data_IF_355227537426
#
_entry.id   IF_355227537426
#
_cell.length_a   1.000
_cell.length_b   1.000
_cell.length_c   1.000
_cell.angle_alpha   90.00
_cell.angle_beta   90.00
_cell.angle_gamma   90.00
#
_symmetry.space_group_name_H-M   'P 1'
#
loop_
_entity.id
_entity.type
_entity.pdbx_description
1 polymer ?
#
# COMPACT_ATOMS: atom_id res chain seq x y z
N UNK A 1 -49.93 -62.37 -19.86
CA UNK A 1 -48.65 -61.76 -19.61
C UNK A 1 -48.44 -60.94 -20.90
N UNK A 2 -48.67 -59.69 -21.10
CA UNK A 2 -47.89 -59.01 -22.18
C UNK A 2 -47.83 -57.20 -21.11
N UNK A 3 -46.66 -57.16 -21.46
CA UNK A 3 -46.28 -55.95 -20.83
C UNK A 3 -45.95 -54.94 -21.92
N UNK A 4 -46.61 -53.83 -21.93
CA UNK A 4 -46.61 -52.60 -23.00
C UNK A 4 -45.54 -51.28 -22.19
N UNK A 5 -44.59 -51.70 -22.88
CA UNK A 5 -43.85 -50.55 -22.70
C UNK A 5 -43.99 -48.72 -23.35
N UNK A 6 -44.41 -48.10 -22.10
CA UNK A 6 -44.81 -46.59 -22.74
C UNK A 6 -42.77 -46.03 -22.61
N UNK A 7 -42.71 -45.50 -23.77
CA UNK A 7 -41.84 -44.20 -23.85
C UNK A 7 -42.18 -42.99 -23.86
N UNK A 8 -41.77 -42.54 -22.78
CA UNK A 8 -41.65 -41.38 -22.44
C UNK A 8 -40.20 -40.24 -23.32
N UNK A 9 -40.89 -39.23 -24.31
CA UNK A 9 -39.68 -38.45 -24.88
C UNK A 9 -39.61 -37.66 -23.98
N UNK A 10 -38.27 -37.56 -23.33
CA UNK A 10 -37.91 -35.93 -22.55
C UNK A 10 -37.27 -35.10 -23.49
N UNK A 11 -38.61 -34.01 -23.66
CA UNK A 11 -38.09 -32.78 -24.35
C UNK A 11 -37.03 -31.70 -23.44
N UNK A 12 -35.69 -31.85 -23.31
CA UNK A 12 -34.76 -30.94 -23.08
C UNK A 12 -35.30 -29.46 -23.78
N UNK A 13 -35.36 -28.79 -22.40
CA UNK A 13 -35.27 -27.36 -22.99
C UNK A 13 -34.13 -26.62 -22.37
N UNK A 14 -32.83 -26.87 -23.55
CA UNK A 14 -31.87 -26.22 -22.88
C UNK A 14 -31.75 -25.24 -23.35
N UNK A 15 -32.04 -24.24 -22.38
CA UNK A 15 -32.09 -22.68 -22.30
C UNK A 15 -30.36 -21.91 -22.57
N UNK A 16 -30.48 -21.69 -23.65
CA UNK A 16 -29.48 -20.71 -24.66
C UNK A 16 -28.21 -20.19 -23.70
N UNK A 17 -27.75 -20.86 -22.51
CA UNK A 17 -26.56 -19.68 -21.67
C UNK A 17 -25.76 -19.20 -22.62
N UNK A 18 -25.96 -17.83 -22.45
CA UNK A 18 -25.05 -16.91 -23.27
C UNK A 18 -24.08 -16.71 -22.43
N UNK A 19 -22.90 -17.56 -23.11
CA UNK A 19 -21.57 -17.16 -22.56
C UNK A 19 -21.16 -15.32 -22.33
N UNK A 20 -20.90 -15.08 -21.30
CA UNK A 20 -20.21 -13.59 -20.75
C UNK A 20 -18.89 -14.12 -20.56
N UNK A 21 -18.07 -13.78 -21.45
CA UNK A 21 -16.90 -13.95 -21.47
C UNK A 21 -16.64 -12.46 -20.42
N UNK A 22 -15.96 -12.87 -18.75
CA UNK A 22 -15.53 -12.42 -18.14
C UNK A 22 -13.94 -12.18 -18.63
N UNK A 23 -13.98 -11.08 -19.36
CA UNK A 23 -12.44 -10.70 -19.75
C UNK A 23 -11.61 -10.07 -18.45
N UNK A 24 -11.27 -11.03 -17.56
CA UNK A 24 -9.77 -10.79 -16.79
C UNK A 24 -9.23 -9.75 -16.91
N UNK A 25 -9.40 -8.41 -15.87
CA UNK A 25 -8.61 -7.27 -16.28
C UNK A 25 -6.98 -8.13 -16.38
N UNK A 26 -6.96 -7.35 -17.40
CA UNK A 26 -4.98 -7.81 -17.97
C UNK A 26 -4.23 -8.21 -16.70
N UNK A 27 -3.67 -8.69 -16.36
CA UNK A 27 -2.50 -8.88 -15.79
C UNK A 27 -1.33 -7.59 -15.65
N UNK A 28 -1.66 -6.15 -14.93
CA UNK A 28 -0.80 -5.33 -15.02
C UNK A 28 0.65 -5.59 -15.56
N UNK A 29 0.95 -5.23 -16.52
CA UNK A 29 2.17 -5.91 -16.87
C UNK A 29 3.24 -5.56 -15.47
N UNK A 30 4.01 -5.80 -14.97
CA UNK A 30 5.01 -5.71 -14.05
C UNK A 30 5.91 -4.33 -14.33
N UNK A 31 5.49 -3.24 -14.43
CA UNK A 31 6.01 -1.77 -14.35
C UNK A 31 5.33 -0.78 -13.63
N UNK A 32 6.04 0.33 -13.65
CA UNK A 32 5.24 1.64 -12.98
C UNK A 32 4.93 2.40 -14.23
N UNK A 33 3.26 2.62 -13.70
CA UNK A 33 2.63 3.73 -14.71
C UNK A 33 3.38 4.99 -14.70
N UNK A 34 3.50 5.39 -15.84
CA UNK A 34 3.86 7.03 -16.40
C UNK A 34 5.23 7.40 -15.10
N UNK A 35 6.32 6.07 -15.01
CA UNK A 35 7.31 6.12 -14.68
C UNK A 35 8.70 7.17 -15.66
N UNK A 36 9.09 8.53 -15.67
CA UNK A 36 10.22 8.77 -16.31
C UNK A 36 11.58 8.63 -15.68
N UNK A 37 12.26 7.59 -16.30
CA UNK A 37 13.49 7.32 -15.91
C UNK A 37 14.43 8.27 -15.89
N UNK A 38 15.38 8.79 -15.11
CA UNK A 38 16.42 9.77 -15.29
C UNK A 38 17.49 9.19 -15.88
N UNK A 39 18.45 10.04 -16.58
CA UNK A 39 19.66 9.41 -17.21
C UNK A 39 20.78 9.13 -15.89
N UNK A 40 20.71 9.29 -14.79
CA UNK A 40 22.07 9.16 -13.97
C UNK A 40 21.11 8.05 -12.73
N UNK A 41 20.08 7.49 -12.93
CA UNK A 41 19.62 6.60 -12.36
C UNK A 41 20.59 5.72 -12.18
N UNK A 42 20.65 5.11 -10.70
CA UNK A 42 21.08 4.13 -10.03
C UNK A 42 19.85 3.19 -9.34
N UNK A 43 19.94 2.03 -9.64
CA UNK A 43 19.03 0.93 -8.92
C UNK A 43 20.34 0.33 -7.79
N UNK A 44 19.40 0.45 -6.77
CA UNK A 44 19.81 -0.06 -5.88
C UNK A 44 18.82 -1.45 -5.24
N UNK A 45 19.28 -2.24 -4.61
CA UNK A 45 18.45 -3.70 -3.79
C UNK A 45 18.90 -3.46 -2.92
N UNK A 46 17.82 -3.57 -1.53
CA UNK A 46 18.52 -4.37 0.02
C UNK A 46 17.17 -4.99 0.43
N UNK A 47 17.76 -5.63 1.26
CA UNK A 47 17.03 -6.26 2.35
C UNK A 47 17.53 -7.47 3.06
N UNK A 48 16.78 -8.04 3.60
CA UNK A 48 17.43 -9.16 4.50
C UNK A 48 16.34 -10.76 4.68
N UNK A 49 16.61 -12.05 5.40
CA UNK A 49 15.41 -12.54 5.42
C UNK A 49 14.44 -12.24 6.92
N UNK A 50 14.93 -11.41 7.35
CA UNK A 50 14.13 -10.75 8.57
C UNK A 50 15.03 -8.64 9.19
N UNK A 51 13.68 -8.60 9.46
CA UNK A 51 14.55 -6.91 10.27
C UNK A 51 14.70 -7.22 11.62
N UNK A 52 14.74 -6.23 12.69
CA UNK A 52 14.03 -5.68 13.74
C UNK A 52 12.25 -6.11 14.12
N UNK A 53 12.20 -7.10 15.33
CA UNK A 53 11.05 -7.11 15.43
C UNK A 53 10.40 -5.89 16.24
N UNK A 54 8.95 -6.18 16.10
CA UNK A 54 7.79 -5.20 16.04
C UNK A 54 7.10 -5.69 17.79
N UNK A 55 7.46 -6.86 17.84
CA UNK A 55 6.21 -7.51 19.17
C UNK A 55 4.76 -7.74 18.83
N UNK A 56 4.71 -6.87 17.29
CA UNK A 56 2.63 -8.35 16.61
C UNK A 56 3.09 -8.13 15.66
N UNK A 57 2.14 -8.72 15.12
CA UNK A 57 1.82 -9.04 13.48
C UNK A 57 1.09 -8.14 12.49
N UNK A 58 1.65 -7.96 11.43
CA UNK A 58 1.38 -6.93 9.97
C UNK A 58 0.26 -7.47 9.38
N UNK A 59 -0.07 -8.79 9.42
CA UNK A 59 -1.15 -9.73 9.09
C UNK A 59 -1.94 -11.02 9.35
N UNK A 60 -2.62 -11.60 9.26
CA UNK A 60 -2.81 -13.02 9.36
C UNK A 60 -1.86 -14.11 8.78
N UNK A 61 -0.99 -14.43 8.62
CA UNK A 61 0.57 -15.05 8.85
C UNK A 61 0.77 -15.64 9.48
N UNK A 62 0.35 -15.67 10.82
CA UNK A 62 1.00 -16.14 12.18
C UNK A 62 2.62 -15.81 12.59
N UNK A 63 2.97 -15.02 11.13
CA UNK A 63 4.69 -14.29 11.34
C UNK A 63 4.40 -12.92 12.68
N UNK A 64 5.85 -12.71 12.62
CA UNK A 64 5.86 -11.24 14.29
C UNK A 64 6.12 -10.76 12.52
N UNK A 65 5.98 -9.04 12.75
CA UNK A 65 6.72 -8.51 11.73
C UNK A 65 7.86 -8.04 12.32
N UNK A 66 8.59 -7.29 11.60
CA UNK A 66 9.94 -6.37 11.47
C UNK A 66 9.90 -5.29 10.53
N UNK A 67 10.74 -4.52 11.28
CA UNK A 67 11.08 -2.99 10.39
C UNK A 67 12.64 -3.33 9.70
N UNK A 68 12.55 -2.60 8.86
CA UNK A 68 14.48 -1.83 8.73
C UNK A 68 14.07 -0.54 8.58
N UNK A 69 14.96 -0.02 9.20
CA UNK A 69 15.04 1.55 8.89
C UNK A 69 16.12 1.85 7.82
N UNK A 70 15.43 2.22 6.39
CA UNK A 70 16.55 2.35 5.25
C UNK A 70 17.06 3.74 5.65
N UNK A 71 18.31 4.46 4.88
CA UNK A 71 19.14 5.33 4.89
C UNK A 71 19.07 5.09 3.52
N UNK A 72 18.87 6.25 2.62
CA UNK A 72 19.60 6.55 0.97
C UNK A 72 20.41 7.90 0.82
N UNK A 73 21.29 7.80 0.77
CA UNK A 73 22.62 8.52 0.09
C UNK A 73 23.37 8.36 -1.01
N UNK A 74 21.94 9.16 -1.98
CA UNK A 74 22.99 9.34 -3.43
C UNK A 74 22.78 10.67 -3.71
N UNK A 75 23.85 12.01 -2.84
CA UNK A 75 23.37 13.32 -3.11
C UNK A 75 23.25 13.71 -4.76
N UNK A 76 24.08 13.19 -5.63
CA UNK A 76 24.22 12.87 -7.32
C UNK A 76 23.63 12.69 -7.84
N UNK A 77 22.84 11.32 -7.88
CA UNK A 77 22.02 10.61 -8.65
C UNK A 77 20.29 10.46 -8.05
N UNK A 78 19.74 10.39 -9.24
CA UNK A 78 18.67 9.63 -8.82
C UNK A 78 18.45 8.60 -8.49
N UNK A 79 17.91 7.50 -7.32
CA UNK A 79 17.39 6.27 -6.90
C UNK A 79 16.15 5.54 -7.06
N UNK A 80 16.20 4.50 -8.00
CA UNK A 80 15.01 3.30 -7.89
C UNK A 80 15.65 2.32 -6.80
N UNK A 81 14.72 1.91 -5.90
CA UNK A 81 15.09 0.73 -4.63
C UNK A 81 14.07 -0.13 -5.24
N UNK A 82 14.46 -1.30 -4.81
CA UNK A 82 14.63 -2.98 -4.76
C UNK A 82 14.69 -3.58 -3.32
N UNK A 83 13.58 -3.89 -2.72
CA UNK A 83 13.40 -4.12 -1.21
C UNK A 83 12.87 -5.28 -1.26
N UNK A 84 13.12 -6.26 -0.53
CA UNK A 84 12.51 -7.25 -0.03
C UNK A 84 13.13 -8.14 0.97
N UNK A 85 11.98 -9.04 2.19
CA UNK A 85 12.39 -9.55 2.73
C UNK A 85 11.47 -10.68 2.97
N UNK A 86 11.85 -12.05 4.04
CA UNK A 86 10.87 -13.04 4.12
C UNK A 86 10.05 -12.51 4.91
N UNK A 87 10.06 -12.28 6.12
CA UNK A 87 9.42 -12.15 7.42
C UNK A 87 7.91 -11.08 7.01
N UNK A 88 7.07 -10.38 7.06
CA UNK A 88 6.89 -9.40 7.53
C UNK A 88 7.03 -8.04 7.45
N UNK A 89 7.36 -7.66 6.48
CA UNK A 89 7.82 -6.01 7.03
C UNK A 89 8.01 -4.93 6.49
N UNK A 90 8.06 -3.82 7.34
CA UNK A 90 7.72 -2.45 7.89
C UNK A 90 9.39 -1.65 6.46
N UNK A 91 9.31 -1.32 5.86
CA UNK A 91 10.04 -0.55 5.73
C UNK A 91 10.24 0.79 5.31
N UNK A 92 10.91 1.52 6.98
CA UNK A 92 11.15 3.22 7.24
C UNK A 92 11.95 4.11 6.40
N UNK A 93 11.45 4.34 5.25
CA UNK A 93 12.46 5.32 4.15
C UNK A 93 13.35 6.34 5.01
N UNK A 94 14.26 6.88 4.88
CA UNK A 94 14.87 8.16 5.13
C UNK A 94 15.61 8.33 3.89
N UNK A 95 15.93 9.63 3.59
CA UNK A 95 17.60 10.21 2.61
C UNK A 95 18.17 11.14 3.06
N UNK A 96 19.31 11.24 2.77
CA UNK A 96 20.49 12.36 2.64
C UNK A 96 19.72 13.36 1.97
N UNK A 97 19.76 14.87 1.99
CA UNK A 97 19.78 16.03 1.37
C UNK A 97 20.48 15.95 -0.49
N UNK A 98 19.74 16.04 -0.96
CA UNK A 98 20.37 16.15 -2.36
C UNK A 98 19.46 14.57 -2.91
N UNK A 99 20.05 13.61 -2.30
CA UNK A 99 19.07 12.19 -3.10
C UNK A 99 17.85 12.64 -3.51
N UNK A 100 17.79 11.76 -4.48
CA UNK A 100 16.21 12.03 -5.22
C UNK A 100 15.51 10.55 -5.43
N UNK A 101 14.86 9.74 -4.55
CA UNK A 101 14.08 8.66 -4.90
C UNK A 101 12.79 8.94 -5.61
N UNK A 102 12.94 7.97 -6.93
CA UNK A 102 12.01 8.37 -8.28
C UNK A 102 10.93 6.96 -8.08
N UNK A 103 11.46 5.81 -7.88
CA UNK A 103 10.69 4.67 -7.66
C UNK A 103 10.92 3.82 -6.53
N UNK A 104 10.53 3.10 -5.72
CA UNK A 104 10.55 1.94 -4.77
C UNK A 104 9.50 0.42 -5.41
N UNK A 105 10.07 -0.32 -5.23
CA UNK A 105 9.03 -1.78 -5.61
C UNK A 105 9.48 -2.41 -4.06
N UNK A 106 8.56 -3.09 -3.44
CA UNK A 106 8.73 -3.80 -1.81
C UNK A 106 8.10 -5.14 -2.28
N UNK A 107 8.63 -5.96 -1.70
CA UNK A 107 8.20 -7.32 -2.22
C UNK A 107 8.81 -8.43 -0.65
N UNK A 108 7.88 -9.64 -1.01
CA UNK A 108 9.13 -10.47 0.38
C UNK A 108 8.00 -12.05 -0.35
N UNK A 109 8.01 -12.60 1.05
CA UNK A 109 7.31 -13.75 1.29
C UNK A 109 5.82 -13.76 1.84
N UNK A 110 5.79 -12.61 2.86
CA UNK A 110 4.70 -12.46 3.49
C UNK A 110 4.46 -10.56 3.54
N UNK A 111 3.12 -10.23 4.39
CA UNK A 111 3.15 -8.42 3.87
C UNK A 111 4.08 -7.91 3.76
N UNK A 112 4.23 -6.69 2.87
CA UNK A 112 5.14 -5.82 3.06
C UNK A 112 4.35 -4.16 3.17
N UNK A 113 5.04 -3.51 4.48
CA UNK A 113 4.51 -1.76 3.91
C UNK A 113 5.77 -1.24 4.11
N UNK A 114 5.68 0.03 3.88
CA UNK A 114 6.71 0.94 3.28
C UNK A 114 5.91 2.70 4.26
N UNK A 115 6.96 2.81 4.92
CA UNK A 115 6.82 4.46 4.99
C UNK A 115 8.34 5.14 5.07
N UNK A 116 7.70 6.70 5.30
CA UNK A 116 8.93 7.55 5.56
C UNK A 116 8.86 8.31 3.95
N UNK A 117 8.65 7.93 2.61
CA UNK A 117 8.25 8.10 1.32
C UNK A 117 7.17 9.61 1.32
N UNK A 118 8.15 9.94 0.38
CA UNK A 118 7.38 11.28 -0.30
C UNK A 118 6.00 11.09 -1.22
N UNK A 119 4.86 11.61 -1.35
CA UNK A 119 3.62 11.00 -2.01
C UNK A 119 4.03 10.98 -3.47
N UNK A 120 4.54 11.88 -4.19
CA UNK A 120 5.16 11.41 -5.05
C UNK A 120 6.01 10.31 -5.47
N UNK A 121 6.43 9.92 -4.94
CA UNK A 121 7.51 8.95 -5.20
C UNK A 121 6.47 7.20 -5.70
N UNK A 122 6.54 6.81 -6.57
CA UNK A 122 5.88 5.55 -6.87
C UNK A 122 5.96 4.52 -6.29
N UNK A 123 5.08 3.42 -5.48
CA UNK A 123 5.24 2.02 -5.01
C UNK A 123 4.68 1.56 -5.70
N UNK A 124 5.71 0.27 -6.07
CA UNK A 124 4.89 -1.02 -6.87
C UNK A 124 5.26 -2.28 -5.52
N UNK A 125 4.10 -3.07 -4.98
CA UNK A 125 4.07 -3.94 -4.16
C UNK A 125 3.70 -5.36 -5.09
N UNK A 126 4.38 -5.76 -4.22
CA UNK A 126 4.20 -7.84 -5.35
C UNK A 126 5.16 -8.73 -4.31
N UNK A 127 4.18 -9.37 -3.14
CA UNK A 127 4.69 -10.73 -2.61
C UNK A 127 3.94 -11.56 -3.32
N UNK A 128 4.80 -12.93 -2.20
CA UNK A 128 3.85 -14.01 -2.15
C UNK A 128 2.74 -14.22 -1.58
N UNK A 129 2.31 -13.68 -0.37
CA UNK A 129 0.95 -13.34 -0.08
C UNK A 129 -0.06 -12.30 -0.39
N UNK A 130 0.36 -11.64 -1.16
CA UNK A 130 -0.07 -10.32 -1.71
C UNK A 130 0.36 -10.04 -3.28
N UNK A 131 -0.06 -11.30 -4.18
CA UNK A 131 0.79 -11.18 -5.43
C UNK A 131 0.33 -10.13 -6.06
N UNK A 132 1.48 -9.66 -6.51
CA UNK A 132 1.29 -8.14 -7.52
C UNK A 132 1.56 -8.98 -8.57
N UNK A 133 2.01 -7.79 -9.99
CA UNK A 133 2.32 -7.95 -11.06
C UNK A 133 4.06 -8.43 -11.34
N UNK A 134 4.31 -8.10 -10.60
CA UNK A 134 6.08 -8.43 -10.81
C UNK A 134 6.54 -9.51 -10.10
N UNK A 135 5.75 -10.88 -9.53
CA UNK A 135 5.79 -11.95 -8.31
C UNK A 135 6.68 -11.65 -7.74
N UNK A 136 7.55 -12.34 -6.88
CA UNK A 136 8.05 -11.89 -5.54
C UNK A 136 9.67 -12.39 -5.28
N UNK A 137 10.32 -11.76 -4.33
CA UNK A 137 11.60 -11.97 -4.28
C UNK A 137 11.99 -11.22 -2.79
N UNK A 138 12.91 -11.80 -1.90
CA UNK A 138 13.49 -10.83 -1.28
C UNK A 138 15.01 -11.02 -1.23
N UNK A 139 15.80 -9.76 -0.76
CA UNK A 139 17.35 -9.81 -1.02
C UNK A 139 18.21 -10.62 0.06
N UNK A 140 18.24 -12.15 0.20
CA UNK A 140 18.29 -12.38 1.07
C UNK A 140 19.92 -13.67 0.64
N UNK A 141 20.54 -14.45 1.00
CA UNK A 141 21.55 -15.41 0.46
C UNK A 141 21.37 -15.56 -1.37
N UNK A 142 21.32 -16.69 -1.38
CA UNK A 142 20.58 -16.78 -3.18
C UNK A 142 19.50 -16.52 -3.56
N UNK A 143 18.49 -15.95 -3.19
CA UNK A 143 17.68 -14.93 -3.44
C UNK A 143 17.56 -13.67 -4.77
N UNK A 144 19.23 -13.16 -3.83
CA UNK A 144 19.56 -12.03 -4.24
C UNK A 144 19.89 -12.06 -6.21
N UNK A 145 19.78 -13.25 -6.44
CA UNK A 145 20.02 -13.08 -7.95
C UNK A 145 18.94 -12.75 -8.67
N UNK A 146 17.29 -13.27 -8.52
CA UNK A 146 16.30 -12.69 -8.33
C UNK A 146 15.85 -11.33 -8.96
N UNK A 147 16.59 -10.16 -7.96
CA UNK A 147 16.56 -9.11 -8.38
C UNK A 147 16.87 -8.17 -9.64
N UNK A 148 17.74 -8.96 -10.32
CA UNK A 148 18.63 -8.19 -11.55
C UNK A 148 17.24 -8.65 -12.52
N UNK A 149 16.56 -9.78 -12.81
CA UNK A 149 15.54 -9.58 -14.18
C UNK A 149 14.45 -8.41 -13.57
N UNK A 150 14.40 -8.42 -12.33
CA UNK A 150 13.15 -7.20 -12.11
C UNK A 150 13.31 -6.05 -12.24
N UNK A 151 14.56 -5.56 -11.49
CA UNK A 151 15.10 -4.53 -12.25
C UNK A 151 15.48 -3.85 -13.74
N UNK A 152 15.62 -4.68 -14.50
CA UNK A 152 15.72 -4.74 -16.09
C UNK A 152 14.08 -4.79 -16.53
N UNK A 153 13.36 -4.96 -15.94
CA UNK A 153 11.73 -4.80 -16.23
C UNK A 153 11.21 -3.86 -15.74
N UNK A 154 11.50 -3.09 -14.85
CA UNK A 154 11.31 -2.38 -14.12
C UNK A 154 12.02 -0.74 -14.29
N UNK A 155 13.13 -1.20 -14.93
CA UNK A 155 13.67 0.20 -14.66
C UNK A 155 14.47 0.04 -16.15
N UNK A 156 14.92 -0.84 -17.06
CA UNK A 156 15.59 -1.08 -17.97
C UNK A 156 16.87 -1.56 -18.16
N UNK A 157 17.26 -1.47 -16.98
CA UNK A 157 18.78 -1.78 -16.18
C UNK A 157 19.07 -2.43 -14.79
N UNK A 158 20.10 -2.88 -15.04
CA UNK A 158 20.30 -4.35 -13.75
C UNK A 158 20.68 -3.30 -12.40
N UNK A 159 20.63 -3.83 -11.42
CA UNK A 159 20.73 -3.38 -10.39
C UNK A 159 22.23 -3.01 -10.16
N UNK A 160 22.32 -1.84 -9.52
CA UNK A 160 24.14 -1.41 -9.63
C UNK A 160 24.80 -1.93 -8.45
N UNK A 161 24.03 -2.51 -6.99
CA UNK A 161 24.48 -2.75 -6.21
C UNK A 161 23.32 -3.22 -5.53
N UNK A 162 23.80 -4.17 -4.51
CA UNK A 162 23.02 -4.91 -3.36
C UNK A 162 23.84 -4.52 -1.90
N UNK A 163 22.50 -4.14 -1.19
CA UNK A 163 22.74 -3.97 0.57
C UNK A 163 22.28 -4.66 1.19
N UNK A 164 23.42 -6.00 1.51
CA UNK A 164 22.49 -7.01 2.65
C UNK A 164 21.98 -6.66 3.51
N UNK A 165 21.18 -6.62 4.27
CA UNK A 165 21.13 -6.62 5.43
C UNK A 165 21.14 -7.68 7.28
N UNK A 166 20.79 -6.85 7.83
CA UNK A 166 20.98 -7.70 9.35
C UNK A 166 19.54 -7.90 10.26
N UNK A 167 19.57 -8.45 11.26
CA UNK A 167 18.62 -8.43 12.06
C UNK A 167 18.26 -7.18 13.30
N UNK A 168 19.04 -6.17 12.93
CA UNK A 168 18.95 -4.90 13.73
C UNK A 168 18.33 -4.21 13.08
N UNK A 169 17.55 -4.56 11.52
CA UNK A 169 17.12 -3.71 10.73
C UNK A 169 17.73 -2.27 10.41
N UNK A 170 18.81 -2.63 10.09
CA UNK A 170 19.35 -0.75 10.05
C UNK A 170 20.21 -1.58 8.23
N UNK A 171 19.98 -0.11 7.51
CA UNK A 171 20.86 -0.24 6.16
C UNK A 171 20.76 0.83 5.81
N UNK A 172 21.87 1.22 5.24
CA UNK A 172 22.69 2.03 4.40
C UNK A 172 22.63 2.20 2.64
N UNK A 173 22.16 2.60 2.27
CA UNK A 173 22.09 2.42 0.89
C UNK A 173 22.61 3.85 0.01
N UNK A 174 23.42 2.93 -0.56
CA UNK A 174 24.13 4.05 -1.41
C UNK A 174 25.64 4.47 -0.93
N UNK A 175 26.18 5.83 -0.58
CA UNK A 175 27.39 6.32 -0.35
C UNK A 175 27.21 6.44 1.05
N UNK A 176 28.50 6.17 1.65
CA UNK A 176 28.50 6.63 3.13
C UNK A 176 28.27 7.93 3.35
N UNK A 177 27.65 8.06 4.86
CA UNK A 177 27.43 9.50 5.36
C UNK A 177 28.01 10.16 6.04
N UNK A 178 28.14 11.14 6.17
CA UNK A 178 29.13 12.46 6.79
C UNK A 178 28.30 12.38 8.03
N UNK A 179 28.86 12.97 9.29
CA UNK A 179 28.28 13.11 10.64
C UNK A 179 27.54 14.49 10.42
N UNK A 180 27.72 15.40 9.37
CA UNK A 180 27.01 17.04 9.25
C UNK A 180 25.46 15.98 8.11
N UNK A 181 25.48 15.22 8.05
CA UNK A 181 24.22 14.40 6.66
C UNK A 181 22.62 15.18 7.21
N UNK A 182 21.78 16.14 6.89
CA UNK A 182 20.92 16.33 7.08
C UNK A 182 20.04 15.27 6.24
N UNK A 183 19.05 14.34 7.43
CA UNK A 183 18.20 13.17 6.71
C UNK A 183 17.09 13.83 6.42
N UNK A 184 16.36 13.32 4.93
CA UNK A 184 14.66 14.07 5.46
C UNK A 184 13.20 12.17 5.10
N UNK A 185 12.72 12.90 5.73
CA UNK A 185 11.69 11.84 5.76
C UNK A 185 10.32 11.69 5.65
N UNK A 186 9.36 11.40 5.21
CA UNK A 186 7.84 11.93 4.83
C UNK A 186 7.22 11.52 6.43
N UNK A 187 6.63 12.04 6.82
CA UNK A 187 5.24 11.71 7.77
C UNK A 187 4.86 10.32 7.16
N UNK A 188 4.96 9.48 7.60
CA UNK A 188 3.72 8.13 7.57
C UNK A 188 2.70 8.09 6.80
N UNK A 189 2.85 7.27 6.39
CA UNK A 189 1.43 6.74 5.15
C UNK A 189 0.45 5.51 5.66
N UNK A 190 -0.46 5.55 4.71
CA UNK A 190 -1.24 4.54 5.46
C UNK A 190 -2.04 4.13 6.65
N UNK A 191 -2.76 3.47 7.27
CA UNK A 191 -2.88 3.48 8.62
C UNK A 191 -1.93 4.03 9.43
N UNK A 192 -0.94 3.71 9.45
CA UNK A 192 0.62 4.02 10.61
C UNK A 192 0.44 5.76 10.31
N UNK A 193 -0.02 6.62 9.64
CA UNK A 193 -0.40 7.92 9.27
C UNK A 193 -1.60 7.93 10.44
N UNK A 194 -2.46 6.95 9.86
CA UNK A 194 -3.82 7.52 10.81
C UNK A 194 -3.44 7.48 12.14
N UNK A 195 -2.72 6.75 12.57
CA UNK A 195 -2.52 6.20 14.04
C UNK A 195 -1.66 7.51 14.61
N UNK A 196 -0.66 7.85 13.97
CA UNK A 196 0.17 8.99 14.24
C UNK A 196 -0.98 9.99 14.30
N UNK A 197 -2.00 10.50 13.54
CA UNK A 197 -2.82 11.40 13.71
C UNK A 197 -3.73 11.28 14.76
N UNK A 198 -4.27 10.25 15.40
CA UNK A 198 -5.07 9.94 16.37
C UNK A 198 -3.96 10.33 17.60
N UNK A 199 -2.55 9.68 17.64
CA UNK A 199 -1.90 9.98 19.11
C UNK A 199 -1.78 11.65 19.15
N UNK A 200 -1.57 12.27 17.98
CA UNK A 200 -1.51 13.53 18.39
C UNK A 200 -2.77 14.56 18.30
N UNK A 201 -3.84 13.64 18.55
CA UNK A 201 -5.02 14.17 18.96
C UNK A 201 -6.02 14.85 17.33
N UNK A 202 -5.15 15.39 16.39
CA UNK A 202 -5.93 15.41 15.09
C UNK A 202 -6.93 14.86 14.76
N UNK A 203 -7.12 13.31 14.77
CA UNK A 203 -8.12 12.43 14.66
C UNK A 203 -8.68 11.58 16.10
N UNK A 204 -9.95 11.26 16.46
CA UNK A 204 -10.29 10.46 17.17
C UNK A 204 -11.00 9.14 16.16
N UNK A 205 -11.25 8.31 16.76
CA UNK A 205 -11.94 6.76 16.53
C UNK A 205 -13.24 7.36 16.34
N UNK A 206 -13.87 7.11 15.24
CA UNK A 206 -15.55 7.40 14.96
C UNK A 206 -16.03 6.35 16.09
N UNK A 207 -17.43 6.87 16.76
CA UNK A 207 -18.16 6.61 17.49
C UNK A 207 -19.64 6.25 17.10
N UNK A 208 -20.39 5.13 17.44
CA UNK A 208 -21.89 5.06 17.33
C UNK A 208 -22.80 6.14 16.96
N UNK A 209 -22.25 7.56 17.73
CA UNK A 209 -23.10 8.79 18.18
C UNK A 209 -22.73 9.48 16.67
N UNK A 210 -21.45 9.39 15.65
CA UNK A 210 -20.98 10.16 15.02
C UNK A 210 -21.54 9.92 13.82
N UNK A 211 -21.92 7.85 13.47
CA UNK A 211 -22.65 7.23 12.48
C UNK A 211 -23.94 7.91 12.73
N UNK A 212 -24.75 7.74 14.20
CA UNK A 212 -26.05 8.11 14.14
C UNK A 212 -26.27 9.90 14.02
N UNK A 213 -25.65 10.74 14.45
CA UNK A 213 -25.53 12.09 13.97
C UNK A 213 -25.64 11.93 12.72
N UNK A 214 -24.98 11.65 11.86
CA UNK A 214 -24.84 11.43 10.32
C UNK A 214 -26.04 11.36 9.85
N UNK A 215 -26.33 10.06 10.04
CA UNK A 215 -28.50 9.87 9.50
C UNK A 215 -29.35 10.64 10.06
N UNK A 216 -29.24 11.35 11.36
CA UNK A 216 -30.30 12.23 11.70
C UNK A 216 -30.32 13.52 10.81
N UNK A 217 -29.10 14.07 10.61
CA UNK A 217 -28.93 15.18 9.69
C UNK A 217 -29.21 14.88 7.71
N UNK A 218 -29.30 13.64 7.34
CA UNK A 218 -29.14 13.29 6.60
C UNK A 218 -30.25 12.54 5.96
N UNK A 219 -30.85 12.56 4.30
CA UNK A 219 -32.14 11.57 4.34
C UNK A 219 -31.77 10.32 3.62
N UNK A 220 -29.96 9.90 4.30
CA UNK A 220 -29.53 8.79 3.52
C UNK A 220 -29.73 7.65 4.45
N UNK A 221 -30.39 6.29 3.23
CA UNK A 221 -31.05 5.12 4.04
C UNK A 221 -29.74 4.37 4.33
N UNK A 222 -28.52 4.66 4.45
CA UNK A 222 -27.61 3.72 4.75
C UNK A 222 -26.34 4.22 5.66
N UNK A 223 -26.27 3.75 6.71
CA UNK A 223 -25.31 4.03 7.82
C UNK A 223 -24.29 4.05 7.50
N UNK A 224 -23.14 4.71 7.74
CA UNK A 224 -21.63 4.76 7.57
C UNK A 224 -21.31 3.89 8.68
N UNK A 225 -20.97 2.40 7.93
CA UNK A 225 -19.26 1.73 8.42
C UNK A 225 -18.50 2.19 9.60
N UNK A 226 -18.45 1.74 10.84
CA UNK A 226 -17.06 2.16 12.06
C UNK A 226 -16.22 1.90 12.09
N UNK A 227 -15.97 0.36 10.66
CA UNK A 227 -14.65 -0.02 10.57
C UNK A 227 -13.57 0.82 9.85
N UNK A 228 -12.15 1.25 10.74
CA UNK A 228 -11.18 2.10 10.44
C UNK A 228 -12.26 3.16 10.16
N UNK A 229 -12.56 3.83 10.69
CA UNK A 229 -13.40 4.95 10.79
C UNK A 229 -12.81 6.46 12.03
N UNK A 230 -13.27 7.46 11.54
CA UNK A 230 -12.43 8.46 12.27
C UNK A 230 -13.17 9.97 11.88
N UNK A 231 -13.25 10.65 13.05
CA UNK A 231 -13.24 12.17 13.03
C UNK A 231 -12.43 12.62 13.01
N UNK A 232 -12.24 13.85 12.18
CA UNK A 232 -11.16 14.99 11.97
C UNK A 232 -11.46 15.95 12.99
N UNK A 233 -10.56 16.45 13.89
CA UNK A 233 -10.88 17.33 15.13
C UNK A 233 -10.25 18.54 14.93
N UNK A 234 -9.09 18.66 13.96
CA UNK A 234 -8.25 19.75 13.74
C UNK A 234 -7.57 19.82 12.29
N UNK A 235 -7.28 21.03 11.90
CA UNK A 235 -6.89 20.99 10.20
C UNK A 235 -5.62 19.72 10.00
N UNK A 236 -6.11 18.70 8.73
CA UNK A 236 -5.47 17.68 8.36
C UNK A 236 -5.27 17.14 7.30
N UNK A 237 -4.15 16.85 7.14
CA UNK A 237 -4.29 16.50 5.47
C UNK A 237 -4.01 14.86 5.11
N UNK A 238 -4.88 14.19 4.32
CA UNK A 238 -4.75 12.72 4.55
C UNK A 238 -3.44 12.32 3.92
N UNK A 239 -3.21 10.71 4.79
CA UNK A 239 -2.00 10.60 4.36
C UNK A 239 -2.05 9.97 3.11
N UNK A 240 -0.80 9.66 2.06
CA UNK A 240 -1.01 8.89 1.17
C UNK A 240 -1.60 7.30 1.37
N UNK A 241 -1.38 6.15 0.71
CA UNK A 241 -1.41 5.28 0.89
C UNK A 241 -3.12 4.56 1.15
N UNK A 242 -3.80 5.47 1.22
CA UNK A 242 -5.56 5.01 1.47
C UNK A 242 -6.00 4.52 0.43
N UNK A 243 -5.78 3.97 -0.61
CA UNK A 243 -5.65 3.30 -1.73
C UNK A 243 -5.98 1.78 -1.58
N UNK A 244 -6.45 0.60 -2.07
CA UNK A 244 -6.92 -0.84 -2.36
C UNK A 244 -7.50 -1.19 -0.95
N UNK A 245 -6.66 -2.04 -0.09
CA UNK A 245 -6.80 -2.70 1.13
C UNK A 245 -7.41 -1.80 2.27
N UNK A 246 -6.90 -0.88 2.21
CA UNK A 246 -6.87 0.15 3.57
C UNK A 246 -7.81 1.83 3.58
N UNK A 247 -9.40 1.65 2.68
CA UNK A 247 -9.71 2.54 2.72
C UNK A 247 -10.69 2.58 4.55
N UNK A 248 -10.16 3.92 4.48
CA UNK A 248 -10.60 4.19 6.04
C UNK A 248 -12.04 5.51 5.64
N UNK A 249 -13.06 5.34 6.37
CA UNK A 249 -14.14 5.99 6.26
C UNK A 249 -13.32 7.77 7.58
N UNK A 250 -13.90 8.72 6.91
CA UNK A 250 -13.40 10.11 7.65
C UNK A 250 -15.02 10.74 7.90
N UNK A 251 -15.18 11.25 9.02
CA UNK A 251 -16.55 12.46 9.34
C UNK A 251 -15.59 13.87 9.86
N UNK A 252 -15.57 14.94 8.98
CA UNK A 252 -15.41 16.25 9.34
C UNK A 252 -16.59 17.06 9.97
N UNK A 253 -16.19 17.18 11.15
CA UNK A 253 -17.71 17.96 11.95
C UNK A 253 -18.08 19.39 11.27
N UNK A 254 -18.98 19.76 12.04
CA UNK A 254 -19.04 20.93 11.78
C UNK A 254 -18.64 22.23 12.11
N UNK A 255 -17.53 22.90 11.47
CA UNK A 255 -16.48 24.91 11.78
C UNK A 255 -15.39 23.45 12.03
N UNK A 256 -14.90 22.14 11.33
CA UNK A 256 -13.27 21.87 10.56
C UNK A 256 -13.42 22.19 9.58
N UNK A 257 -11.96 22.62 9.46
CA UNK A 257 -11.75 23.07 7.80
C UNK A 257 -11.63 21.26 7.26
N UNK A 258 -11.76 21.38 5.63
CA UNK A 258 -11.53 20.66 5.32
C UNK A 258 -10.74 19.66 5.24
N UNK A 259 -9.81 18.80 5.17
CA UNK A 259 -8.45 18.41 5.14
C UNK A 259 -8.18 18.37 3.25
N UNK A 260 -6.79 18.52 3.42
CA UNK A 260 -5.49 18.95 2.28
C UNK A 260 -5.36 17.23 2.06
N UNK A 261 -5.22 17.34 0.56
CA UNK A 261 -4.81 16.14 0.12
C UNK A 261 -5.56 15.20 -0.51
N UNK A 262 -4.88 14.02 -0.79
CA UNK A 262 -6.17 12.94 -1.65
C UNK A 262 -6.43 12.08 -0.92
N UNK A 263 -7.63 11.66 -0.33
CA UNK A 263 -8.47 10.83 0.73
C UNK A 263 -8.17 9.22 -0.27
N UNK A 264 -7.94 9.02 -1.52
CA UNK A 264 -7.89 8.04 -2.12
C UNK A 264 -9.30 7.17 -1.94
N UNK A 265 -9.11 5.90 -1.65
CA UNK A 265 -10.37 5.32 -1.67
C UNK A 265 -11.64 5.49 -0.62
N UNK A 266 -11.11 6.46 0.38
CA UNK A 266 -11.66 6.68 1.61
C UNK A 266 -13.34 6.77 1.36
N UNK A 267 -14.25 6.98 2.31
CA UNK A 267 -15.23 7.98 2.49
C UNK A 267 -14.93 9.02 3.43
N UNK A 268 -15.90 10.27 2.54
CA UNK A 268 -15.49 11.00 3.33
C UNK A 268 -16.88 11.87 3.73
N UNK A 269 -17.48 12.04 5.13
CA UNK A 269 -18.64 12.43 5.45
C UNK A 269 -18.62 13.93 5.87
N UNK A 270 -18.79 14.46 5.02
CA UNK A 270 -18.51 16.43 5.78
C UNK A 270 -19.92 17.10 6.26
N UNK A 271 -19.89 16.84 7.28
CA UNK A 271 -21.14 18.00 8.26
C UNK A 271 -21.64 19.51 8.02
N UNK A 272 -20.10 19.98 6.84
CA UNK A 272 -20.62 21.35 6.76
C UNK A 272 -21.08 21.29 5.68
N UNK A 273 -20.80 20.15 4.68
CA UNK A 273 -21.83 20.60 3.54
C UNK A 273 -22.66 19.57 3.44
N UNK A 274 -22.95 18.94 4.29
CA UNK A 274 -24.10 17.52 4.45
C UNK A 274 -23.81 16.88 3.22
N UNK A 275 -22.57 16.03 2.65
CA UNK A 275 -22.29 15.76 1.57
C UNK A 275 -21.47 14.67 1.69
N UNK A 276 -21.61 13.37 1.02
CA UNK A 276 -20.75 12.32 0.97
C UNK A 276 -19.71 11.96 -0.04
N UNK A 277 -18.59 12.09 -0.10
CA UNK A 277 -17.78 11.98 -0.98
C UNK A 277 -16.55 10.70 -1.42
N UNK A 278 -16.72 9.75 -1.86
CA UNK A 278 -15.92 8.59 -2.32
C UNK A 278 -16.34 7.55 -2.64
N UNK A 279 -15.44 6.35 -3.01
CA UNK A 279 -16.39 5.05 -3.42
C UNK A 279 -17.29 4.32 -2.87
N UNK A 280 -17.39 4.61 -1.51
CA UNK A 280 -18.18 3.99 -0.54
C UNK A 280 -19.44 4.73 -0.14
N UNK A 281 -19.38 6.37 -0.40
CA UNK A 281 -20.59 6.86 -0.23
C UNK A 281 -22.00 6.04 -1.08
N UNK A 282 -22.49 5.41 -0.30
CA UNK A 282 -23.56 4.90 -1.21
C UNK A 282 -24.64 5.84 -1.35
N UNK A 283 -25.33 5.55 -2.32
CA UNK A 283 -26.59 7.09 -2.76
C UNK A 283 -27.77 6.30 -2.30
#
# INVERSE_FOLDING_TARGET
MAAILFLFSSTSLAQDLKKVDFEAPAADACAFENLTLPKDLRVYAAGAYSGRRLGYALDESGHEATRFDITVNSPSQSVALLLGAYEPSVWNISWSKGTRIVAVMISGYHHQAVVGLEESVPVLKSSYDNPGPCGYFYVSGAQSGSVNPIARKLFQQPVNQIFPGYSDGTILVGDSLSIDSELLTSPWSGQAAIDSAVAKGLLRPATPADTEAWALLTTARSRPGLDKAYVVLAPFTYPSGLSGADPATFFILRNVPRPSGNPGQSAVYDFNSLTCSGPRCVR
#
